data_IF_051766744175
#
_entry.id   IF_051766744175
#
_cell.length_a   1.000
_cell.length_b   1.000
_cell.length_c   1.000
_cell.angle_alpha   90.00
_cell.angle_beta   90.00
_cell.angle_gamma   90.00
#
_symmetry.space_group_name_H-M   'P 1'
#
loop_
_entity.id
_entity.type
_entity.pdbx_description
1 polymer ?
#
# COMPACT_ATOMS: atom_id res chain seq x y z
N UNK A 1 -9.72 -1.94 4.98
CA UNK A 1 -9.64 -3.09 4.63
C UNK A 1 -10.63 -3.88 5.27
N UNK A 2 -11.81 -4.52 4.39
CA UNK A 2 -13.13 -4.88 4.59
C UNK A 2 -12.92 -6.43 3.96
N UNK A 3 -13.79 -7.26 4.62
CA UNK A 3 -14.33 -8.36 3.78
C UNK A 3 -15.81 -8.49 4.22
N UNK A 4 -16.04 -9.24 2.64
CA UNK A 4 -17.55 -8.70 1.95
C UNK A 4 -18.04 -10.10 2.81
N UNK A 5 -19.63 -9.99 3.67
CA UNK A 5 -20.00 -10.79 4.73
C UNK A 5 -20.61 -12.43 3.55
N UNK A 6 -21.22 -13.16 3.71
CA UNK A 6 -22.03 -14.36 3.08
C UNK A 6 -23.29 -14.09 3.09
N UNK A 7 -23.75 -13.15 3.20
CA UNK A 7 -25.41 -12.47 3.28
C UNK A 7 -25.66 -12.79 1.85
N UNK A 8 -27.15 -12.99 1.55
CA UNK A 8 -27.16 -13.08 0.15
C UNK A 8 -27.46 -11.68 -0.61
N UNK A 9 -27.44 -10.42 -0.16
CA UNK A 9 -27.48 -9.28 -0.59
C UNK A 9 -26.47 -8.42 -0.71
N UNK A 10 -25.05 -9.23 0.06
CA UNK A 10 -23.95 -8.30 0.54
C UNK A 10 -23.13 -7.86 -0.71
N UNK A 11 -23.23 -8.71 -2.03
CA UNK A 11 -22.43 -8.55 -3.43
C UNK A 11 -23.40 -7.13 -4.06
N UNK A 12 -24.32 -7.32 -4.25
CA UNK A 12 -25.43 -6.40 -4.37
C UNK A 12 -26.04 -4.75 -3.91
N UNK A 13 -25.37 -4.94 -2.79
CA UNK A 13 -25.23 -3.93 -1.77
C UNK A 13 -23.44 -3.36 -1.51
N UNK A 14 -22.59 -4.09 -2.18
CA UNK A 14 -21.45 -3.86 -2.26
C UNK A 14 -20.85 -2.75 -3.59
N UNK A 15 -21.50 -3.44 -4.90
CA UNK A 15 -21.83 -2.97 -6.35
C UNK A 15 -22.60 -1.39 -6.41
N UNK A 16 -23.75 -1.69 -5.32
CA UNK A 16 -24.26 -0.59 -5.10
C UNK A 16 -23.97 1.12 -4.97
N UNK A 17 -23.30 0.51 -3.89
CA UNK A 17 -22.11 1.22 -2.74
C UNK A 17 -20.90 1.51 -3.72
N UNK A 18 -20.20 0.84 -4.61
CA UNK A 18 -18.71 1.06 -5.28
C UNK A 18 -19.53 2.17 -6.55
N UNK A 19 -20.47 1.97 -7.03
CA UNK A 19 -20.54 2.65 -8.51
C UNK A 19 -21.42 4.21 -8.03
N UNK A 20 -21.67 3.93 -6.45
CA UNK A 20 -22.11 5.24 -5.95
C UNK A 20 -21.24 5.86 -5.42
N UNK A 21 -19.74 5.88 -5.20
CA UNK A 21 -18.64 6.31 -4.55
C UNK A 21 -18.49 7.79 -5.08
N UNK A 22 -18.13 7.69 -6.69
CA UNK A 22 -17.68 9.22 -6.70
C UNK A 22 -18.91 10.25 -6.58
N UNK A 23 -20.13 10.01 -6.61
CA UNK A 23 -21.29 10.89 -5.59
C UNK A 23 -20.78 11.05 -4.31
N UNK A 24 -20.70 10.33 -3.05
CA UNK A 24 -20.27 10.06 -2.00
C UNK A 24 -19.23 10.77 -1.79
N UNK A 25 -17.99 10.65 -2.63
CA UNK A 25 -16.91 11.75 -2.73
C UNK A 25 -17.33 12.75 -2.82
N UNK A 26 -17.90 13.13 -3.89
CA UNK A 26 -18.20 14.68 -4.15
C UNK A 26 -18.95 15.47 -2.94
N UNK A 27 -20.21 14.70 -2.35
CA UNK A 27 -20.77 14.70 -1.45
C UNK A 27 -19.96 15.47 -0.27
N UNK A 28 -18.50 14.87 0.20
CA UNK A 28 -18.10 14.88 1.05
C UNK A 28 -17.23 16.16 0.89
N UNK A 29 -16.20 16.34 0.04
CA UNK A 29 -15.76 17.05 -0.30
C UNK A 29 -15.89 18.63 -0.79
N UNK A 30 -17.20 18.52 -1.15
CA UNK A 30 -17.66 20.21 -1.50
C UNK A 30 -17.59 21.00 -0.14
N UNK A 31 -17.73 20.32 0.88
CA UNK A 31 -17.23 21.39 2.33
C UNK A 31 -16.06 22.25 2.31
N UNK A 32 -14.83 21.46 1.34
CA UNK A 32 -13.78 21.99 1.23
C UNK A 32 -12.84 21.31 0.31
N UNK A 33 -12.86 22.40 -0.96
CA UNK A 33 -12.13 21.64 -2.03
C UNK A 33 -10.79 21.56 -2.09
N UNK A 34 -10.32 22.76 -1.22
CA UNK A 34 -8.95 22.81 -0.86
C UNK A 34 -8.15 21.44 -0.01
N UNK A 35 -8.54 20.52 0.75
CA UNK A 35 -9.25 19.95 1.31
C UNK A 35 -7.82 18.39 0.70
N UNK A 36 -8.22 18.36 -0.61
CA UNK A 36 -7.26 17.39 -1.54
C UNK A 36 -7.95 15.79 -1.48
N UNK A 37 -9.03 16.04 -1.39
CA UNK A 37 -10.05 14.30 -0.76
C UNK A 37 -9.91 13.64 -2.29
N UNK A 38 -9.15 12.78 -1.58
CA UNK A 38 -9.45 11.23 -2.51
C UNK A 38 -9.85 9.83 -2.15
N UNK A 39 -10.49 8.92 -2.28
CA UNK A 39 -10.64 7.56 -2.19
C UNK A 39 -10.17 6.50 -3.49
N UNK A 40 -9.00 5.81 -3.17
CA UNK A 40 -8.94 4.88 -4.01
C UNK A 40 -9.42 2.97 -3.36
N UNK A 41 -10.33 2.57 -4.50
CA UNK A 41 -10.70 1.42 -4.27
C UNK A 41 -9.66 0.45 -4.85
N UNK A 42 -9.34 -0.86 -3.82
CA UNK A 42 -8.71 -1.97 -4.37
C UNK A 42 -9.68 -2.90 -4.33
N UNK A 43 -9.72 -3.86 -5.14
CA UNK A 43 -10.56 -5.11 -5.15
C UNK A 43 -9.52 -6.27 -4.59
N UNK A 44 -9.73 -7.33 -3.61
CA UNK A 44 -8.95 -8.44 -3.65
C UNK A 44 -9.52 -9.83 -4.57
N UNK A 45 -8.37 -10.79 -4.87
CA UNK A 45 -8.28 -11.62 -5.81
C UNK A 45 -9.93 -12.67 -5.86
N UNK A 46 -10.03 -12.68 -4.67
CA UNK A 46 -11.06 -13.64 -4.04
C UNK A 46 -12.61 -13.44 -4.01
N UNK A 47 -12.60 -12.01 -4.08
CA UNK A 47 -13.93 -11.26 -4.74
C UNK A 47 -13.89 -10.84 -5.78
N UNK A 48 -13.46 -10.59 -6.63
CA UNK A 48 -12.85 -9.83 -7.90
C UNK A 48 -14.16 -10.73 -8.79
N UNK A 49 -14.31 -11.84 -8.97
CA UNK A 49 -15.14 -12.35 -9.67
C UNK A 49 -16.60 -12.54 -9.91
N UNK A 50 -17.19 -12.04 -8.37
CA UNK A 50 -18.28 -12.12 -7.63
C UNK A 50 -18.77 -10.76 -7.94
N UNK A 51 -17.78 -10.08 -7.75
CA UNK A 51 -18.10 -8.50 -7.64
C UNK A 51 -18.13 -7.84 -9.30
N UNK A 52 -17.60 -8.77 -10.01
CA UNK A 52 -16.77 -7.36 -11.32
C UNK A 52 -17.51 -8.04 -12.66
N UNK A 53 -17.58 -9.47 -12.37
CA UNK A 53 -18.18 -10.46 -13.54
C UNK A 53 -16.87 -10.89 -14.45
N UNK A 54 -16.21 -9.58 -13.89
CA UNK A 54 -14.64 -9.97 -15.45
C UNK A 54 -13.56 -10.83 -14.92
N UNK A 55 -12.83 -11.04 -16.01
CA UNK A 55 -11.46 -11.97 -15.90
C UNK A 55 -10.79 -11.04 -14.83
N UNK A 56 -10.29 -11.51 -13.98
CA UNK A 56 -9.08 -11.36 -13.33
C UNK A 56 -8.06 -10.77 -13.69
N UNK A 57 -7.84 -9.52 -13.51
CA UNK A 57 -5.97 -8.83 -13.40
C UNK A 57 -5.46 -9.86 -13.45
N UNK A 58 -4.69 -10.28 -14.78
CA UNK A 58 -3.34 -11.14 -14.64
C UNK A 58 -2.54 -11.43 -13.98
N UNK A 59 -1.86 -10.09 -13.35
CA UNK A 59 -1.19 -10.70 -12.28
C UNK A 59 -1.92 -11.06 -10.84
N UNK A 60 -3.18 -10.54 -10.96
CA UNK A 60 -3.98 -10.26 -9.50
C UNK A 60 -4.39 -11.76 -8.68
N UNK A 61 -3.68 -11.97 -7.50
CA UNK A 61 -3.90 -12.95 -6.99
C UNK A 61 -3.64 -13.10 -5.61
N UNK A 62 -4.13 -13.56 -4.25
CA UNK A 62 -3.60 -13.70 -3.14
C UNK A 62 -2.24 -13.25 -2.54
N UNK A 63 -1.96 -12.36 -1.65
CA UNK A 63 -0.93 -12.23 -1.36
C UNK A 63 0.18 -13.32 -1.24
N UNK A 64 1.22 -13.62 -1.28
CA UNK A 64 1.89 -14.56 -1.20
C UNK A 64 2.56 -14.46 -0.02
N UNK A 65 2.71 -15.40 1.17
CA UNK A 65 3.52 -15.27 2.28
C UNK A 65 5.34 -15.44 1.67
N UNK A 66 6.09 -14.95 2.35
CA UNK A 66 7.56 -14.70 2.13
C UNK A 66 8.30 -15.10 3.35
N UNK A 67 8.81 -16.11 3.47
CA UNK A 67 9.57 -16.89 4.62
C UNK A 67 11.17 -16.73 4.01
N UNK A 68 11.25 -15.50 5.38
CA UNK A 68 13.09 -15.56 5.12
C UNK A 68 13.51 -16.52 6.07
N UNK A 69 15.10 -16.18 6.73
CA UNK A 69 15.24 -16.75 7.39
C UNK A 69 15.02 -16.28 9.23
N UNK A 70 14.91 -15.02 8.89
CA UNK A 70 14.50 -14.47 10.51
C UNK A 70 13.03 -13.79 10.50
N UNK A 71 12.65 -13.38 8.97
CA UNK A 71 11.53 -12.72 9.45
C UNK A 71 10.18 -13.23 8.19
N UNK A 72 9.16 -13.09 8.28
CA UNK A 72 7.80 -13.61 7.20
C UNK A 72 7.29 -12.49 7.23
N UNK A 73 7.10 -12.37 6.09
CA UNK A 73 6.13 -11.25 4.96
C UNK A 73 4.50 -12.25 5.60
N UNK A 74 3.44 -11.74 6.12
CA UNK A 74 2.52 -12.71 6.21
C UNK A 74 1.53 -12.12 5.26
N UNK A 75 0.56 -12.95 4.82
CA UNK A 75 -0.48 -12.83 4.36
C UNK A 75 -1.66 -13.24 4.90
N UNK A 76 -2.56 -11.82 5.25
CA UNK A 76 -3.62 -11.78 5.62
C UNK A 76 -5.17 -11.57 5.00
N UNK A 77 -6.41 -11.94 4.99
CA UNK A 77 -7.02 -11.48 4.19
C UNK A 77 -7.43 -10.04 4.11
N UNK A 78 -9.27 -9.97 3.13
CA UNK A 78 -9.42 -9.01 2.38
C UNK A 78 -9.75 -8.70 1.49
N UNK A 79 -11.49 -8.18 1.01
CA UNK A 79 -11.71 -8.39 -0.19
C UNK A 79 -11.78 -7.01 -0.88
N UNK A 80 -12.37 -5.92 0.19
CA UNK A 80 -11.87 -4.80 -0.16
C UNK A 80 -10.92 -3.69 0.55
N UNK A 81 -10.18 -3.08 -0.31
CA UNK A 81 -9.18 -1.58 0.27
C UNK A 81 -10.04 -0.31 0.04
N UNK A 82 -10.39 0.12 1.17
CA UNK A 82 -10.47 2.11 0.59
C UNK A 82 -9.65 2.54 1.15
N UNK A 83 -8.58 3.26 0.30
CA UNK A 83 -7.69 4.96 0.69
C UNK A 83 -8.10 5.58 0.63
N UNK A 84 -8.59 5.81 1.27
CA UNK A 84 -9.05 7.54 1.80
C UNK A 84 -8.07 8.34 1.96
N UNK A 85 -7.88 9.34 1.70
CA UNK A 85 -6.97 10.57 2.08
C UNK A 85 -7.34 12.03 1.80
N UNK A 86 -6.60 12.63 2.68
CA UNK A 86 -7.20 14.02 2.63
C UNK A 86 -6.62 14.92 3.52
N UNK A 87 -6.42 16.69 3.39
CA UNK A 87 -5.49 17.27 4.25
C UNK A 87 -6.29 17.57 5.58
N UNK A 88 -7.50 16.69 5.50
CA UNK A 88 -8.25 17.03 6.46
C UNK A 88 -9.03 15.60 7.43
N UNK A 89 -8.62 15.05 8.61
CA UNK A 89 -9.24 14.55 9.26
C UNK A 89 -10.24 13.95 8.89
N UNK A 90 -10.87 15.08 9.26
CA UNK A 90 -12.70 15.33 9.43
C UNK A 90 -13.38 14.94 8.24
N UNK A 91 -12.57 14.98 7.40
CA UNK A 91 -13.56 14.86 6.15
C UNK A 91 -12.85 13.57 5.66
N UNK A 92 -12.04 12.86 6.06
CA UNK A 92 -11.92 11.30 5.61
C UNK A 92 -12.79 10.86 6.88
N UNK A 93 -12.95 11.16 7.68
CA UNK A 93 -14.02 10.11 8.80
C UNK A 93 -15.46 10.31 8.59
N UNK A 94 -15.98 11.67 8.02
CA UNK A 94 -17.10 11.75 7.34
C UNK A 94 -17.52 10.85 6.00
N UNK A 95 -16.90 10.93 5.19
CA UNK A 95 -16.59 9.73 4.25
C UNK A 95 -16.88 8.69 4.74
N UNK A 96 -15.89 7.98 5.40
CA UNK A 96 -15.77 6.75 5.98
C UNK A 96 -16.96 6.37 6.89
N UNK A 97 -17.41 7.13 7.71
CA UNK A 97 -18.68 7.24 8.60
C UNK A 97 -19.55 6.53 7.68
N UNK A 98 -20.06 7.09 6.33
CA UNK A 98 -21.29 7.40 5.32
C UNK A 98 -21.26 6.27 4.49
N UNK A 99 -19.39 5.89 4.22
CA UNK A 99 -19.33 4.76 3.32
C UNK A 99 -19.37 3.14 4.01
N UNK A 100 -19.25 3.58 5.44
CA UNK A 100 -19.66 2.05 5.98
C UNK A 100 -21.40 2.32 6.66
N UNK A 101 -22.00 3.12 7.30
CA UNK A 101 -23.19 3.32 6.89
C UNK A 101 -23.87 2.95 5.42
N UNK A 102 -23.83 3.06 4.50
CA UNK A 102 -23.95 2.15 3.15
C UNK A 102 -24.00 0.34 2.94
N UNK A 103 -22.52 0.32 3.25
CA UNK A 103 -22.12 -1.01 3.49
C UNK A 103 -23.14 -1.90 3.99
N UNK A 104 -23.26 -1.34 5.55
CA UNK A 104 -23.99 -2.06 6.79
C UNK A 104 -23.45 -3.29 6.75
N UNK A 105 -24.26 -4.38 7.60
CA UNK A 105 -23.65 -5.54 7.57
C UNK A 105 -23.43 -6.66 6.29
N UNK A 106 -23.12 -5.99 5.14
CA UNK A 106 -22.83 -6.39 4.20
C UNK A 106 -20.97 -6.61 4.09
N UNK A 107 -20.41 -6.31 4.58
CA UNK A 107 -18.91 -6.01 5.03
C UNK A 107 -18.28 -6.35 6.64
N UNK A 108 -17.34 -6.88 7.17
CA UNK A 108 -16.71 -6.84 8.14
C UNK A 108 -15.70 -6.22 8.29
N UNK A 109 -14.79 -5.39 8.87
CA UNK A 109 -13.82 -4.64 9.26
C UNK A 109 -12.42 -5.77 9.26
N UNK A 110 -11.78 -5.98 8.81
CA UNK A 110 -10.38 -6.64 8.94
C UNK A 110 -9.74 -5.62 9.47
N UNK A 111 -9.05 -4.51 8.90
CA UNK A 111 -8.26 -3.67 9.51
C UNK A 111 -8.75 -2.15 9.22
N UNK A 112 -8.38 -1.36 10.20
CA UNK A 112 -8.52 -0.01 10.25
C UNK A 112 -7.41 0.93 10.45
N UNK A 113 -7.14 1.24 9.95
CA UNK A 113 -5.44 2.51 10.29
C UNK A 113 -5.46 3.85 9.71
N UNK A 114 -5.33 4.74 10.93
CA UNK A 114 -5.38 6.32 10.40
C UNK A 114 -4.55 6.62 10.77
N UNK A 115 -3.88 7.03 9.53
CA UNK A 115 -2.29 7.82 9.25
C UNK A 115 -2.43 9.03 9.27
N UNK A 116 -1.00 9.81 9.53
CA UNK A 116 -0.95 10.82 9.69
C UNK A 116 0.58 11.38 8.72
N UNK A 117 0.32 12.55 8.40
CA UNK A 117 1.76 13.32 7.94
C UNK A 117 2.51 13.72 8.78
N UNK A 118 3.68 12.76 8.93
CA UNK A 118 4.51 13.49 9.88
C UNK A 118 5.86 14.27 9.37
N UNK A 119 6.22 14.79 10.20
CA UNK A 119 7.13 16.17 9.89
C UNK A 119 8.00 16.19 8.96
N UNK A 120 7.96 17.05 7.87
CA UNK A 120 9.05 16.94 6.96
C UNK A 120 9.29 15.81 5.97
N UNK A 121 7.47 15.31 5.77
CA UNK A 121 7.45 13.67 5.18
C UNK A 121 8.30 13.27 5.60
N UNK A 122 8.74 12.61 6.95
CA UNK A 122 9.82 11.49 7.56
C UNK A 122 8.57 10.68 7.62
N UNK A 123 9.37 9.43 8.21
CA UNK A 123 8.88 8.10 8.87
C UNK A 123 8.97 8.48 10.03
N UNK A 124 8.72 7.49 11.26
CA UNK A 124 8.91 7.22 12.50
C UNK A 124 10.00 7.10 12.95
N UNK A 125 10.66 6.38 12.18
CA UNK A 125 12.69 6.53 11.79
C UNK A 125 13.25 7.14 11.36
N UNK A 126 12.71 8.51 11.19
CA UNK A 126 13.58 9.67 11.03
C UNK A 126 14.24 9.86 9.33
N UNK A 127 13.66 9.04 8.68
CA UNK A 127 14.15 9.35 7.42
C UNK A 127 12.60 9.93 6.39
N UNK A 128 13.15 10.82 5.43
CA UNK A 128 12.44 10.99 4.08
C UNK A 128 11.56 9.99 3.59
N UNK A 129 10.69 9.89 3.58
CA UNK A 129 9.83 8.97 2.94
C UNK A 129 8.94 9.12 1.42
N UNK A 130 9.23 8.76 0.46
CA UNK A 130 8.77 8.45 -0.79
C UNK A 130 10.30 9.29 -1.92
N UNK A 131 10.84 9.51 -1.99
CA UNK A 131 12.05 9.74 -2.54
C UNK A 131 12.08 9.19 -3.65
N UNK A 132 12.07 7.82 -3.53
CA UNK A 132 12.12 7.10 -5.44
C UNK A 132 10.89 7.05 -5.78
N UNK A 133 10.12 7.89 -5.34
CA UNK A 133 8.79 7.55 -6.18
C UNK A 133 8.58 8.10 -7.53
N UNK A 134 7.99 7.61 -8.41
CA UNK A 134 7.82 8.43 -9.86
C UNK A 134 7.43 10.17 -9.71
N UNK A 135 7.45 10.58 -10.38
CA UNK A 135 7.44 12.07 -10.26
C UNK A 135 6.89 12.59 -12.09
N UNK A 136 5.71 13.21 -12.17
CA UNK A 136 4.66 14.01 -13.98
C UNK A 136 5.10 12.41 -14.07
N UNK A 137 5.66 12.54 -15.87
CA UNK A 137 4.88 11.55 -16.63
C UNK A 137 5.46 10.58 -16.12
N UNK A 138 6.33 10.05 -14.96
CA UNK A 138 6.67 9.11 -15.15
C UNK A 138 5.57 7.67 -14.18
N UNK A 139 4.98 8.76 -13.43
CA UNK A 139 3.90 7.90 -12.26
C UNK A 139 2.76 6.92 -13.66
N UNK A 140 2.17 7.41 -14.55
CA UNK A 140 1.29 6.75 -15.38
C UNK A 140 2.10 5.08 -15.71
N UNK A 141 3.20 5.52 -16.15
CA UNK A 141 4.04 4.44 -16.82
C UNK A 141 4.75 3.34 -15.96
N UNK A 142 4.73 3.82 -14.44
CA UNK A 142 5.19 2.99 -13.13
C UNK A 142 4.14 2.30 -12.88
N UNK A 143 2.63 2.88 -12.48
CA UNK A 143 1.56 2.73 -11.57
C UNK A 143 0.51 1.79 -12.42
N UNK A 144 0.50 2.13 -13.66
CA UNK A 144 -0.95 2.14 -14.25
C UNK A 144 -0.47 0.76 -15.47
N UNK A 145 -1.77 -0.24 -15.19
CA UNK A 145 -1.93 -1.35 -16.49
C UNK A 145 -1.79 -0.32 -17.30
N UNK A 146 -1.36 -0.84 -18.72
CA UNK A 146 -1.23 -0.67 -19.71
C UNK A 146 -2.42 -1.49 -21.01
N UNK A 147 -2.18 -0.81 -22.28
CA UNK A 147 -3.58 -2.17 -23.02
C UNK A 147 -3.48 -3.23 -22.98
N UNK A 148 -2.27 -4.15 -22.90
CA UNK A 148 -1.74 -5.46 -23.02
C UNK A 148 -2.95 -6.28 -21.92
N UNK A 149 -3.65 -5.70 -20.80
CA UNK A 149 -4.34 -6.33 -20.28
C UNK A 149 -5.54 -5.98 -19.81
N UNK A 150 -6.27 -5.68 -21.20
CA UNK A 150 -7.79 -5.36 -21.60
C UNK A 150 -8.37 -4.55 -20.59
N UNK A 151 -9.39 -5.73 -19.83
CA UNK A 151 -10.33 -4.50 -18.79
C UNK A 151 -9.79 -4.08 -17.47
N UNK A 152 -8.26 -4.67 -17.61
CA UNK A 152 -7.41 -4.05 -16.36
C UNK A 152 -6.82 -2.87 -16.60
N UNK A 153 -6.85 -2.66 -18.08
CA UNK A 153 -6.01 -0.94 -18.28
C UNK A 153 -6.93 0.34 -17.82
N UNK A 154 -5.70 0.75 -17.09
CA UNK A 154 -5.71 1.95 -16.50
C UNK A 154 -6.09 1.94 -15.27
N UNK A 155 -6.12 0.53 -14.64
CA UNK A 155 -5.80 -0.51 -13.46
C UNK A 155 -4.61 -0.03 -12.76
N UNK A 156 -4.47 -0.59 -11.45
CA UNK A 156 -3.40 -0.86 -10.44
C UNK A 156 -3.38 -1.47 -9.33
N UNK A 157 -2.15 -2.13 -9.49
CA UNK A 157 -1.83 -3.65 -8.42
C UNK A 157 -1.42 -2.75 -7.39
N UNK A 158 -1.96 -3.52 -6.06
CA UNK A 158 -1.76 -2.32 -4.37
C UNK A 158 -1.19 -3.50 -3.94
N UNK A 159 -0.35 -3.21 -3.23
CA UNK A 159 0.15 -4.42 -1.95
C UNK A 159 0.10 -3.04 -0.85
N UNK A 160 -0.73 -3.48 -0.02
CA UNK A 160 -0.47 -2.95 1.39
C UNK A 160 -0.13 -4.34 2.69
N UNK A 161 0.86 -2.93 3.42
CA UNK A 161 1.29 -3.67 5.05
C UNK A 161 1.34 -3.00 5.92
N UNK A 162 0.91 -3.59 7.07
CA UNK A 162 0.96 -2.40 8.66
C UNK A 162 2.16 -3.20 9.24
N UNK A 163 3.38 -2.45 9.24
CA UNK A 163 4.29 -2.45 10.03
C UNK A 163 4.64 -1.86 11.54
N UNK A 164 4.72 -2.25 12.75
CA UNK A 164 4.91 -1.61 14.05
C UNK A 164 6.51 -1.65 14.54
N UNK A 165 6.98 -0.59 14.95
CA UNK A 165 8.13 -0.15 14.57
C UNK A 165 8.70 -0.42 16.37
N UNK A 166 10.27 -1.25 16.55
CA UNK A 166 10.77 -1.07 17.80
C UNK A 166 11.31 0.19 17.88
N UNK A 167 10.90 1.62 18.20
CA UNK A 167 11.59 2.88 18.28
C UNK A 167 12.94 2.80 19.65
N UNK A 168 12.37 2.19 20.65
CA UNK A 168 14.08 2.07 21.55
C UNK A 168 14.82 1.12 20.79
N UNK A 169 15.04 0.11 20.21
CA UNK A 169 16.11 -0.23 19.07
C UNK A 169 16.58 0.22 18.48
N UNK A 170 15.91 0.75 17.96
CA UNK A 170 16.28 1.60 16.67
C UNK A 170 16.73 2.82 17.35
N UNK A 171 16.54 3.53 18.63
CA UNK A 171 17.28 4.50 18.86
C UNK A 171 18.46 4.36 19.84
N UNK A 172 18.59 2.99 19.86
CA UNK A 172 20.00 2.74 20.44
C UNK A 172 21.36 2.32 19.33
N UNK A 173 20.86 2.66 18.08
CA UNK A 173 21.91 2.61 17.12
C UNK A 173 22.26 4.10 16.83
N UNK A 174 23.35 4.13 16.50
CA UNK A 174 23.92 5.49 15.79
C UNK A 174 23.31 5.66 14.32
N UNK A 175 23.75 7.41 14.41
CA UNK A 175 22.77 7.61 13.18
C UNK A 175 23.50 7.07 11.78
N UNK A 176 24.89 6.44 11.68
CA UNK A 176 25.49 6.60 11.09
C UNK A 176 25.62 4.50 10.63
N UNK A 177 24.59 3.77 11.58
CA UNK A 177 24.00 2.64 11.39
C UNK A 177 22.54 2.76 11.27
N UNK A 178 22.19 3.24 11.62
CA UNK A 178 21.02 4.05 10.75
C UNK A 178 20.83 4.15 9.31
N UNK A 179 21.28 5.20 9.03
CA UNK A 179 21.95 5.15 7.65
C UNK A 179 22.17 4.10 6.71
N UNK A 180 23.49 3.53 7.32
CA UNK A 180 23.94 2.34 6.52
C UNK A 180 22.56 1.49 6.44
N UNK A 181 21.58 1.30 7.11
CA UNK A 181 20.51 0.31 6.81
C UNK A 181 19.58 0.92 6.17
N UNK A 182 19.20 2.28 5.81
CA UNK A 182 18.54 2.74 5.02
C UNK A 182 19.04 2.88 3.30
N UNK A 183 20.47 3.26 3.66
CA UNK A 183 20.96 3.72 2.54
C UNK A 183 21.06 5.09 2.02
N UNK A 184 20.65 5.96 2.81
CA UNK A 184 20.84 7.70 2.80
C UNK A 184 20.73 7.76 4.26
N UNK A 185 21.22 9.74 3.88
CA UNK A 185 21.68 10.10 5.00
C UNK A 185 20.42 10.79 5.51
N UNK A 186 20.26 10.65 7.07
CA UNK A 186 19.30 11.16 7.66
C UNK A 186 18.80 12.23 7.43
N UNK A 187 20.05 13.41 7.83
CA UNK A 187 19.23 14.56 7.66
C UNK A 187 18.96 15.24 6.28
N UNK A 188 20.23 15.08 5.33
CA UNK A 188 20.46 15.20 4.14
C UNK A 188 19.05 14.83 3.09
N UNK A 189 18.99 13.64 3.07
CA UNK A 189 18.59 12.71 2.63
C UNK A 189 19.41 12.21 1.28
N UNK A 190 20.27 12.33 1.47
CA UNK A 190 21.37 11.93 0.67
C UNK A 190 22.08 10.65 0.38
N UNK A 191 21.72 10.17 -1.02
CA UNK A 191 21.92 8.62 -1.47
C UNK A 191 23.36 8.46 -0.63
N UNK A 192 23.40 6.85 -0.32
CA UNK A 192 25.02 6.52 0.12
C UNK A 192 25.20 5.44 -0.92
N UNK A 193 26.18 5.38 -1.20
CA UNK A 193 27.11 4.31 -2.19
C UNK A 193 26.57 3.02 -1.87
N UNK A 194 26.08 2.01 -2.66
CA UNK A 194 26.23 0.80 -2.19
C UNK A 194 27.66 -0.03 -1.48
N UNK A 195 26.92 -1.16 -1.18
CA UNK A 195 28.03 -2.21 -0.60
C UNK A 195 28.08 -3.24 -1.88
N UNK A 196 29.44 -2.91 -1.98
CA UNK A 196 30.23 -4.18 -3.37
C UNK A 196 29.70 -5.40 -2.76
N UNK A 197 30.05 -5.75 -1.83
CA UNK A 197 29.34 -7.22 -1.23
C UNK A 197 29.06 -7.41 0.22
N UNK A 198 28.39 -7.84 0.77
CA UNK A 198 27.88 -8.85 2.08
C UNK A 198 26.42 -7.99 2.35
N UNK A 199 26.26 -7.26 3.48
CA UNK A 199 25.15 -6.40 3.44
C UNK A 199 24.66 -5.51 3.00
N UNK A 200 23.53 -5.61 2.40
CA UNK A 200 22.81 -4.34 1.20
C UNK A 200 21.93 -3.73 2.17
N UNK A 201 21.73 -2.40 1.73
CA UNK A 201 20.84 -1.38 2.10
C UNK A 201 19.30 -1.50 2.22
N UNK A 202 18.44 -1.00 2.67
CA UNK A 202 16.77 -1.09 2.57
C UNK A 202 16.95 -0.20 0.90
N UNK A 203 17.96 0.77 0.68
CA UNK A 203 16.87 1.37 -0.87
C UNK A 203 17.75 0.57 -2.24
N UNK A 204 19.33 -0.36 -2.07
CA UNK A 204 20.14 -1.13 -2.84
C UNK A 204 18.63 -2.49 -2.71
N UNK A 205 17.81 -2.87 -1.90
CA UNK A 205 17.35 -4.38 -1.52
C UNK A 205 15.89 -3.71 -2.51
N UNK A 206 15.13 -2.42 -2.57
CA UNK A 206 13.84 -1.99 -2.84
C UNK A 206 14.10 -1.35 -4.54
N UNK A 207 15.41 -1.75 -4.71
CA UNK A 207 15.67 -1.45 -6.47
C UNK A 207 15.74 -2.35 -6.82
N UNK A 208 14.61 -2.51 -7.90
CA UNK A 208 14.37 -3.70 -9.17
C UNK A 208 14.54 -3.09 -10.37
N UNK A 209 15.47 -4.10 -10.68
CA UNK A 209 15.70 -4.04 -12.27
C UNK A 209 15.66 -5.24 -13.07
N UNK A 210 14.79 -5.22 -14.40
CA UNK A 210 14.67 -6.68 -14.96
C UNK A 210 15.68 -6.86 -15.73
N UNK A 211 16.03 -8.21 -15.70
CA UNK A 211 17.09 -8.63 -16.96
C UNK A 211 17.83 -8.20 -17.87
N UNK A 212 17.21 -7.08 -17.99
CA UNK A 212 17.95 -5.70 -19.24
C UNK A 212 18.21 -4.99 -19.10
N UNK A 213 17.92 -4.51 -17.11
CA UNK A 213 18.56 -3.58 -16.75
C UNK A 213 17.85 -2.24 -16.89
N UNK A 214 16.67 -2.37 -16.99
CA UNK A 214 15.74 -0.95 -16.93
C UNK A 214 14.73 -1.51 -15.44
N UNK A 215 15.30 -0.28 -14.74
CA UNK A 215 14.44 -0.13 -13.10
C UNK A 215 13.00 0.10 -13.40
N UNK A 216 12.51 -0.76 -12.63
CA UNK A 216 11.27 -0.29 -12.35
C UNK A 216 10.15 -0.13 -10.96
N UNK A 217 9.99 1.33 -10.87
CA UNK A 217 9.66 1.70 -9.82
C UNK A 217 7.76 1.61 -9.68
N UNK A 218 7.84 2.39 -8.16
CA UNK A 218 6.20 1.64 -7.62
C UNK A 218 6.14 2.92 -7.28
N UNK A 219 5.11 3.78 -6.63
CA UNK A 219 4.59 4.73 -6.38
C UNK A 219 3.76 4.50 -4.53
N UNK A 220 4.62 4.89 -3.93
CA UNK A 220 4.30 4.37 -2.11
C UNK A 220 3.88 5.70 -1.92
N UNK A 221 2.67 5.45 -0.91
CA UNK A 221 2.09 6.25 -0.76
C UNK A 221 2.17 6.05 1.77
N UNK A 222 2.83 5.80 1.55
CA UNK A 222 3.15 5.13 3.40
C UNK A 222 2.59 6.60 4.15
N UNK A 223 2.17 5.88 5.15
CA UNK A 223 1.52 6.76 6.27
C UNK A 223 2.20 6.04 7.73
N UNK A 224 2.72 7.03 8.28
CA UNK A 224 2.88 6.98 9.68
C UNK A 224 1.90 6.57 10.78
N UNK A 225 1.49 5.77 11.46
CA UNK A 225 0.45 5.70 12.45
C UNK A 225 0.80 5.48 13.97
N UNK A 226 0.05 5.74 14.75
CA UNK A 226 0.37 5.15 16.03
C UNK A 226 -0.41 5.85 16.90
N UNK A 227 -0.27 5.27 18.23
CA UNK A 227 -0.94 5.74 19.49
C UNK A 227 0.45 5.87 20.67
N UNK A 228 0.74 6.83 21.41
CA UNK A 228 1.77 7.60 22.07
C UNK A 228 1.76 6.88 23.32
N UNK A 229 0.26 6.61 24.05
CA UNK A 229 -0.28 6.18 25.10
C UNK A 229 -0.28 4.62 25.11
N UNK A 230 -0.39 3.74 24.31
CA UNK A 230 -0.33 2.55 24.15
C UNK A 230 1.15 2.25 23.53
N UNK A 231 2.02 3.23 23.63
CA UNK A 231 3.61 2.63 23.21
C UNK A 231 3.10 1.91 21.34
N UNK A 232 2.09 2.38 20.65
CA UNK A 232 2.46 1.35 19.20
C UNK A 232 2.72 2.38 18.26
N UNK A 233 3.47 2.05 17.59
CA UNK A 233 4.18 2.86 16.71
C UNK A 233 4.56 1.96 15.62
N UNK A 234 4.22 2.98 14.09
CA UNK A 234 4.39 2.39 12.97
C UNK A 234 4.43 2.91 11.83
N UNK A 235 4.11 1.90 10.40
CA UNK A 235 4.29 2.71 8.99
C UNK A 235 2.94 2.06 8.35
N UNK A 236 2.17 2.36 7.94
CA UNK A 236 1.37 2.09 6.85
C UNK A 236 1.51 1.63 5.37
N UNK A 237 2.33 1.01 5.17
CA UNK A 237 2.93 0.67 3.90
C UNK A 237 1.96 0.35 2.83
N UNK A 238 1.81 1.57 1.50
CA UNK A 238 0.93 0.82 0.32
C UNK A 238 1.79 1.27 -0.77
N UNK A 239 1.47 0.24 -1.64
CA UNK A 239 2.67 0.52 -2.99
C UNK A 239 1.91 0.14 -3.98
N UNK A 240 1.73 1.44 -5.01
CA UNK A 240 0.73 0.76 -6.43
C UNK A 240 1.75 0.52 -7.41
N UNK A 241 1.82 -0.31 -8.33
CA UNK A 241 2.15 -0.51 -9.19
C UNK A 241 1.92 -1.09 -10.60
N UNK A 242 2.46 -0.90 -11.97
CA UNK A 242 1.53 -1.23 -12.88
C UNK A 242 1.82 -2.71 -12.91
N UNK A 243 2.97 -3.61 -12.56
CA UNK A 243 3.55 -5.01 -12.00
C UNK A 243 3.29 -5.26 -11.22
N UNK A 244 2.58 -6.53 -10.63
CA UNK A 244 2.44 -7.09 -9.28
C UNK A 244 4.12 -7.24 -8.51
N UNK A 245 4.65 -7.98 -9.96
CA UNK A 245 5.98 -9.42 -9.36
C UNK A 245 6.72 -7.99 -8.91
N UNK A 246 7.24 -6.92 -9.51
CA UNK A 246 7.72 -5.22 -8.94
C UNK A 246 7.61 -5.77 -7.01
N UNK A 247 6.64 -5.22 -6.51
CA UNK A 247 6.50 -5.59 -5.69
C UNK A 247 6.71 -6.62 -5.01
N UNK A 248 6.42 -7.58 -5.16
CA UNK A 248 6.80 -9.49 -4.97
C UNK A 248 8.35 -9.11 -4.55
N UNK A 249 8.93 -9.00 -5.81
CA UNK A 249 10.43 -8.99 -5.89
C UNK A 249 11.15 -7.91 -4.83
N UNK A 250 10.47 -6.74 -4.98
CA UNK A 250 11.13 -6.03 -3.64
C UNK A 250 10.98 -6.97 -1.99
N UNK A 251 10.27 -7.49 -1.84
CA UNK A 251 9.85 -8.15 -0.63
C UNK A 251 10.75 -9.24 -0.52
N UNK A 252 10.74 -10.33 -1.96
CA UNK A 252 11.73 -11.08 -1.40
C UNK A 252 13.02 -10.68 -0.83
N UNK A 253 13.48 -9.63 -1.84
CA UNK A 253 14.72 -9.27 -1.64
C UNK A 253 14.75 -9.02 -0.01
N UNK A 254 13.78 -8.38 0.77
CA UNK A 254 14.16 -7.61 1.91
C UNK A 254 13.50 -8.69 2.92
N UNK A 255 13.03 -9.61 2.32
CA UNK A 255 12.44 -10.76 3.39
C UNK A 255 13.75 -12.33 3.55
N UNK A 256 14.33 -12.23 2.40
CA UNK A 256 14.91 -13.61 2.06
C UNK A 256 16.40 -12.84 1.86
N UNK A 257 16.51 -12.02 1.20
CA UNK A 257 17.99 -11.41 1.09
C UNK A 257 18.83 -11.72 -0.17
N UNK A 258 19.43 -10.80 -0.84
CA UNK A 258 20.10 -10.37 -1.51
C UNK A 258 21.81 -10.09 -1.42
N UNK A 259 22.44 -11.30 -1.26
CA UNK A 259 22.07 -12.75 -1.58
C UNK A 259 21.00 -12.95 -0.14
N UNK A 260 20.81 -14.44 -0.50
CA UNK A 260 19.99 -14.86 0.33
C UNK A 260 20.41 -15.34 1.82
N UNK A 261 19.83 -14.84 2.64
CA UNK A 261 20.59 -15.35 3.99
C UNK A 261 20.87 -13.81 4.65
N UNK A 262 20.69 -12.19 3.91
CA UNK A 262 20.98 -11.22 3.93
C UNK A 262 20.01 -10.25 3.72
N UNK A 263 18.86 -11.13 4.73
CA UNK A 263 17.73 -10.14 4.81
C UNK A 263 17.88 -8.28 4.96
N UNK A 264 16.82 -7.30 4.99
CA UNK A 264 16.98 -5.98 4.85
C UNK A 264 16.83 -5.50 6.40
N UNK A 265 17.90 -4.94 6.83
CA UNK A 265 18.56 -4.95 8.32
C UNK A 265 17.32 -3.93 9.28
N UNK A 266 16.39 -3.59 8.17
CA UNK A 266 14.86 -2.58 8.03
C UNK A 266 14.09 -3.44 9.02
N UNK A 267 14.14 -4.41 9.02
CA UNK A 267 13.38 -5.66 9.42
C UNK A 267 13.15 -6.29 10.56
N UNK A 268 14.64 -5.99 11.40
CA UNK A 268 15.15 -6.21 12.38
C UNK A 268 14.56 -5.35 13.69
N UNK A 269 13.55 -4.28 13.24
CA UNK A 269 13.06 -2.58 13.67
C UNK A 269 11.60 -2.59 13.37
N UNK A 270 10.85 -3.67 12.27
CA UNK A 270 10.22 -3.32 11.84
C UNK A 270 9.38 -4.78 11.12
N UNK A 271 8.19 -4.74 11.87
CA UNK A 271 7.57 -6.06 12.09
C UNK A 271 6.42 -6.37 11.31
N UNK A 272 5.97 -6.77 10.17
CA UNK A 272 5.24 -6.77 9.19
C UNK A 272 3.68 -7.29 10.12
N UNK A 273 2.71 -6.87 10.39
CA UNK A 273 1.44 -7.32 10.77
C UNK A 273 0.01 -7.72 9.82
N UNK A 274 0.19 -6.93 8.46
CA UNK A 274 -0.67 -7.31 7.59
C UNK A 274 0.21 -7.72 6.46
N UNK A 275 -0.28 -8.55 5.55
CA UNK A 275 -0.17 -8.40 4.00
C UNK A 275 -1.13 -8.64 2.57
N UNK A 276 -1.63 -7.78 2.45
CA UNK A 276 -2.67 -8.16 1.44
C UNK A 276 -2.60 -7.46 -0.19
N UNK A 277 -3.24 -8.30 -1.17
CA UNK A 277 -2.77 -7.74 -2.62
C UNK A 277 -4.29 -7.12 -3.12
N UNK A 278 -4.72 -6.44 -3.81
CA UNK A 278 -5.67 -5.85 -4.15
C UNK A 278 -5.42 -5.13 -5.63
N UNK A 279 -6.58 -4.76 -6.33
CA UNK A 279 -6.39 -4.25 -7.79
C UNK A 279 -7.66 -2.99 -7.67
N UNK A 280 -6.49 -2.20 -7.77
CA UNK A 280 -7.66 -1.02 -8.30
C UNK A 280 -7.64 -0.65 -9.82
N UNK A 281 -9.17 -0.61 -9.89
CA UNK A 281 -9.59 -0.55 -11.40
C UNK A 281 -9.97 0.53 -11.61
N UNK A 282 -10.16 0.83 -13.00
CA UNK A 282 -10.23 2.44 -13.62
C UNK A 282 -11.98 2.45 -12.89
N UNK A 283 -11.99 4.07 -12.80
CA UNK A 283 -13.32 4.69 -12.18
C UNK A 283 -14.44 4.16 -12.97
N UNK A 284 -14.21 4.14 -14.03
CA UNK A 284 -15.55 3.57 -15.46
C UNK A 284 -15.59 2.13 -14.82
N UNK A 285 -14.61 1.44 -14.42
CA UNK A 285 -15.39 0.17 -14.36
C UNK A 285 -16.46 0.38 -12.65
N UNK A 286 -15.59 0.54 -11.93
CA UNK A 286 -16.15 1.01 -10.94
C UNK A 286 -17.96 1.43 -10.70
N UNK A 287 -17.63 2.13 -11.51
CA UNK A 287 -19.45 2.96 -11.90
C UNK A 287 -20.27 2.38 -12.47
N UNK A 288 -20.32 1.29 -13.25
CA UNK A 288 -20.77 -0.04 -14.05
C UNK A 288 -21.14 -0.87 -13.23
N UNK A 289 -20.52 -0.82 -11.68
CA UNK A 289 -20.91 -2.11 -11.35
C UNK A 289 -22.46 -2.42 -10.93
N UNK A 290 -23.08 -3.54 -11.06
CA UNK A 290 -24.82 -3.63 -10.50
C UNK A 290 -25.63 -2.95 -12.04
N UNK A 291 -24.70 -2.21 -12.65
CA UNK A 291 -25.75 -2.00 -14.24
C UNK A 291 -25.93 -3.05 -15.02
N UNK A 292 -26.72 -3.77 -15.17
CA UNK A 292 -27.21 -4.97 -16.30
C UNK A 292 -27.47 -4.37 -17.81
#
# INVERSE_FOLDING_TARGET
VVSVTNRPDAIETVQSTLSGLESLAKNVSIRDLGAQFACTVGIGSEIWDKLTGLPRPAELHPFREIKGAKHTAISTPGDLLFHIRSERRDICFEFERQLMDQLGDSVTVIDETVGFRYFDVRDLLGFVDGTANPVGLAVPSSVLVAEEDGHASGGSYIVVQKYTHDLPGWKDLSTEQQEKIIGRTKIDNVELDDAESGQRSHKTLSTIEDENGNEHGILRDNMPFGSPGSGEFGTYFIGYTRRLWVIEKMLENMFVGDPPGLHDRLLDFSRPLTGTTFFAPPASLLAGLGSD
#
